data_IF_701906145160
#
_entry.id   IF_701906145160
#
_cell.length_a   1.000
_cell.length_b   1.000
_cell.length_c   1.000
_cell.angle_alpha   90.00
_cell.angle_beta   90.00
_cell.angle_gamma   90.00
#
_symmetry.space_group_name_H-M   'P 1'
#
loop_
_entity.id
_entity.type
_entity.pdbx_description
1 polymer ?
#
# COMPACT_ATOMS: atom_id res chain seq x y z
N UNK A 1 2.29 -27.86 6.77
CA UNK A 1 1.87 -26.65 7.19
C UNK A 1 2.22 -25.95 6.38
N UNK A 2 1.58 -24.97 6.14
CA UNK A 2 1.90 -23.60 5.50
C UNK A 2 2.22 -22.73 6.24
N UNK A 3 3.45 -21.83 6.39
CA UNK A 3 3.49 -20.79 6.75
C UNK A 3 3.78 -19.79 5.87
N UNK A 4 2.90 -19.36 6.04
CA UNK A 4 2.88 -17.90 5.24
C UNK A 4 3.41 -16.99 5.58
N UNK A 5 4.65 -15.70 4.68
CA UNK A 5 5.09 -14.86 5.17
C UNK A 5 4.56 -13.89 5.55
N UNK A 6 4.77 -12.75 6.71
CA UNK A 6 4.69 -11.68 7.39
C UNK A 6 5.00 -10.95 6.51
N UNK A 7 4.31 -9.63 5.48
CA UNK A 7 4.89 -8.79 4.45
C UNK A 7 4.69 -7.65 5.12
N UNK A 8 5.30 -6.49 5.64
CA UNK A 8 5.13 -5.44 6.09
C UNK A 8 5.22 -4.39 4.61
N UNK A 9 4.19 -3.64 3.95
CA UNK A 9 4.33 -2.63 3.53
C UNK A 9 4.13 -1.49 3.56
N UNK A 10 5.50 -0.73 3.52
CA UNK A 10 6.15 1.16 3.22
C UNK A 10 6.33 1.54 2.00
N UNK A 11 5.11 1.90 2.05
CA UNK A 11 4.70 3.12 0.68
C UNK A 11 5.31 4.25 0.62
N UNK A 12 6.16 4.97 -0.46
CA UNK A 12 6.59 6.28 -0.13
C UNK A 12 4.99 6.71 -1.42
N UNK A 13 4.22 7.25 -0.54
CA UNK A 13 3.25 8.14 -1.66
C UNK A 13 3.90 9.11 -2.42
N UNK A 14 4.24 9.83 -2.16
CA UNK A 14 5.13 11.22 -2.74
C UNK A 14 5.56 10.53 -4.11
N UNK A 15 6.29 9.51 -4.05
CA UNK A 15 7.12 9.63 -5.25
C UNK A 15 6.02 7.90 -5.94
N UNK A 16 5.78 7.20 -5.48
CA UNK A 16 5.08 5.56 -5.99
C UNK A 16 4.04 6.18 -6.68
N UNK A 17 3.39 5.78 -7.55
CA UNK A 17 2.14 5.77 -8.65
C UNK A 17 1.16 4.64 -7.92
N UNK A 18 0.00 5.54 -7.55
CA UNK A 18 -1.03 5.03 -7.08
C UNK A 18 -1.68 4.03 -7.57
N UNK A 19 -1.42 3.83 -8.73
CA UNK A 19 -2.61 3.42 -10.02
C UNK A 19 -1.87 1.79 -10.02
N UNK A 20 -0.66 1.43 -9.12
CA UNK A 20 -0.15 0.27 -9.33
C UNK A 20 0.11 -0.54 -8.57
N UNK A 21 -1.04 -0.12 -7.13
CA UNK A 21 -0.87 -0.31 -5.78
C UNK A 21 -1.32 -2.02 -6.04
N UNK A 22 -3.09 -2.10 -6.90
CA UNK A 22 -3.39 -3.44 -6.67
C UNK A 22 -2.13 -4.10 -7.76
N UNK A 23 -1.38 -3.87 -8.67
CA UNK A 23 -0.54 -5.35 -9.17
C UNK A 23 0.31 -5.51 -7.95
N UNK A 24 1.16 -4.51 -7.13
CA UNK A 24 2.00 -4.82 -6.12
C UNK A 24 0.85 -5.72 -4.86
N UNK A 25 0.43 -5.33 -4.68
CA UNK A 25 -0.53 -6.02 -3.58
C UNK A 25 -1.05 -8.11 -4.04
N UNK A 26 -1.66 -7.57 -5.22
CA UNK A 26 -1.50 -9.02 -6.17
C UNK A 26 -0.21 -9.37 -6.11
N UNK A 27 1.09 -8.77 -6.03
CA UNK A 27 2.24 -9.90 -6.28
C UNK A 27 2.48 -10.18 -4.71
N UNK A 28 2.53 -9.17 -3.91
CA UNK A 28 2.79 -9.43 -2.67
C UNK A 28 2.13 -10.46 -1.72
N UNK A 29 0.62 -11.32 -2.67
CA UNK A 29 -0.48 -12.07 -1.85
C UNK A 29 0.15 -13.94 -2.22
N UNK A 30 1.03 -13.64 -3.50
CA UNK A 30 1.87 -14.70 -4.14
C UNK A 30 2.50 -14.80 -3.28
N UNK A 31 3.18 -14.43 -2.10
CA UNK A 31 4.71 -14.57 -1.31
C UNK A 31 3.85 -14.73 0.33
N UNK A 32 3.13 -13.58 1.16
CA UNK A 32 2.66 -13.99 2.14
C UNK A 32 1.69 -13.13 2.37
N UNK A 33 1.22 -12.79 3.56
CA UNK A 33 -0.03 -11.89 3.77
C UNK A 33 0.85 -10.28 4.32
N UNK A 34 0.51 -9.17 3.87
CA UNK A 34 0.70 -8.31 3.42
C UNK A 34 -0.49 -7.87 4.74
N UNK A 35 0.14 -7.60 6.18
CA UNK A 35 -0.87 -7.21 6.99
C UNK A 35 -0.67 -6.15 7.67
N UNK A 36 0.68 -5.23 7.31
CA UNK A 36 0.88 -4.38 8.15
C UNK A 36 0.97 -3.34 6.72
N UNK A 37 0.50 -2.23 6.44
CA UNK A 37 0.11 -1.54 5.04
C UNK A 37 0.43 -0.27 5.23
N UNK A 38 0.83 0.53 5.25
CA UNK A 38 1.38 2.05 5.56
C UNK A 38 1.78 3.10 4.54
N UNK A 39 1.46 4.11 3.71
CA UNK A 39 1.79 4.88 3.27
C UNK A 39 2.41 6.44 3.75
N UNK A 40 3.38 6.60 3.28
CA UNK A 40 4.53 8.00 3.82
C UNK A 40 3.53 8.71 2.59
N UNK A 41 3.63 9.96 2.98
CA UNK A 41 3.59 11.15 1.90
C UNK A 41 2.72 12.12 2.75
N UNK A 42 3.33 13.56 1.92
CA UNK A 42 2.35 14.80 2.31
C UNK A 42 0.80 15.13 1.80
N UNK A 43 0.12 14.56 2.85
CA UNK A 43 -1.30 14.42 2.28
C UNK A 43 -2.19 15.40 2.31
N UNK A 44 -1.40 16.92 2.70
CA UNK A 44 -2.31 18.29 2.40
C UNK A 44 -1.85 18.42 0.86
N UNK A 45 -0.69 17.85 0.00
CA UNK A 45 -1.04 18.14 -1.49
C UNK A 45 -1.75 17.36 -2.32
N UNK A 46 -2.22 18.36 -3.01
CA UNK A 46 -3.38 17.89 -4.33
C UNK A 46 -2.68 16.47 -5.31
N UNK A 47 -1.72 16.56 -4.80
CA UNK A 47 -0.72 15.18 -5.69
C UNK A 47 -1.27 14.11 -5.61
N UNK A 48 -1.74 14.00 -3.88
CA UNK A 48 -1.62 12.61 -3.27
C UNK A 48 -3.35 11.92 -3.41
N UNK A 49 -4.02 13.14 -4.15
CA UNK A 49 -5.49 12.42 -4.40
C UNK A 49 -5.63 11.31 -4.81
N UNK A 50 -5.22 10.52 -5.67
CA UNK A 50 -5.24 9.16 -6.17
C UNK A 50 -4.81 8.35 -4.64
N UNK A 51 -3.81 8.65 -4.03
CA UNK A 51 -3.61 7.77 -2.91
C UNK A 51 -4.63 7.64 -2.17
N UNK A 52 -5.36 8.69 -1.92
CA UNK A 52 -6.45 8.93 -0.58
C UNK A 52 -7.73 7.94 -1.10
N UNK A 53 -7.91 8.22 -2.17
CA UNK A 53 -9.31 7.29 -2.57
C UNK A 53 -8.52 5.57 -2.89
N UNK A 54 -7.36 5.79 -2.56
CA UNK A 54 -6.87 4.13 -2.42
C UNK A 54 -6.84 3.57 -1.52
N UNK A 55 -6.29 4.08 -0.02
CA UNK A 55 -6.26 3.89 1.15
C UNK A 55 -7.31 2.91 1.99
N UNK A 56 -8.40 3.55 2.04
CA UNK A 56 -9.21 3.03 2.91
C UNK A 56 -9.52 1.51 1.59
N UNK A 57 -9.58 1.53 0.14
CA UNK A 57 -10.44 0.12 -0.08
C UNK A 57 -9.22 -0.97 -0.15
N UNK A 58 -7.92 -0.44 0.25
CA UNK A 58 -7.05 -1.75 0.67
C UNK A 58 -6.19 -1.50 1.92
N UNK A 59 -7.17 -1.34 2.76
CA UNK A 59 -6.90 -1.10 3.88
C UNK A 59 -5.16 -0.46 4.51
N UNK A 60 -4.70 0.43 3.57
CA UNK A 60 -3.55 1.33 3.71
C UNK A 60 -3.44 2.61 4.30
N UNK A 61 -2.83 2.45 6.16
CA UNK A 61 -2.77 3.56 6.56
C UNK A 61 -1.81 4.44 6.09
N UNK A 62 -2.49 5.78 5.89
CA UNK A 62 -1.50 7.19 5.87
C UNK A 62 -0.82 7.70 6.85
N UNK A 63 0.70 7.68 7.22
CA UNK A 63 1.34 8.17 7.92
C UNK A 63 1.76 9.98 7.83
#
# INVERSE_FOLDING_TARGET
MNERMRIALLIDADNAPAAKIDAVLSELAKHGVANVRRAYGNWKSQNLQRWETALHPNAIQPI
#
